data_IF_407399704587
#
_entry.id   IF_407399704587
#
_cell.length_a   1.000
_cell.length_b   1.000
_cell.length_c   1.000
_cell.angle_alpha   90.00
_cell.angle_beta   90.00
_cell.angle_gamma   90.00
#
_symmetry.space_group_name_H-M   'P 1'
#
loop_
_entity.id
_entity.type
_entity.pdbx_description
1 polymer ?
#
# COMPACT_ATOMS: atom_id res chain seq x y z
N UNK A 1 45.57 40.36 -7.62
CA UNK A 1 45.42 39.21 -8.07
C UNK A 1 45.23 38.47 -6.69
N UNK A 2 45.82 37.63 -5.81
CA UNK A 2 45.61 36.85 -4.66
C UNK A 2 44.13 36.78 -4.03
N UNK A 3 43.37 37.80 -3.86
CA UNK A 3 42.31 37.64 -3.59
C UNK A 3 40.77 36.25 -4.55
N UNK A 4 41.35 36.53 -5.56
CA UNK A 4 40.15 36.04 -6.64
C UNK A 4 40.39 34.73 -6.30
N UNK A 5 41.75 33.77 -6.27
CA UNK A 5 41.93 32.88 -6.37
C UNK A 5 41.00 32.39 -4.85
N UNK A 6 41.52 33.21 -3.85
CA UNK A 6 40.38 32.64 -2.27
C UNK A 6 39.72 32.69 -2.63
N UNK A 7 38.38 33.49 -3.23
CA UNK A 7 37.31 33.87 -3.49
C UNK A 7 36.69 32.64 -4.10
N UNK A 8 37.24 32.17 -5.20
CA UNK A 8 37.18 30.83 -5.96
C UNK A 8 36.83 29.51 -5.07
N UNK A 9 37.98 29.19 -4.72
CA UNK A 9 38.52 28.28 -3.41
C UNK A 9 37.22 28.35 -2.65
N UNK A 10 36.97 29.46 -1.97
CA UNK A 10 35.96 29.43 -0.97
C UNK A 10 34.28 29.53 -1.36
N UNK A 11 34.25 29.65 -2.61
CA UNK A 11 33.19 29.68 -3.43
C UNK A 11 32.71 27.94 -3.93
N UNK A 12 33.50 27.47 -4.23
CA UNK A 12 33.71 25.74 -4.39
C UNK A 12 33.59 25.16 -3.36
N UNK A 13 34.42 25.41 -2.57
CA UNK A 13 33.74 24.84 -1.12
C UNK A 13 32.16 24.61 -0.88
N UNK A 14 31.65 25.74 -0.83
CA UNK A 14 30.79 26.29 -0.25
C UNK A 14 29.47 25.28 -1.21
N UNK A 15 29.92 25.67 -2.41
CA UNK A 15 28.97 25.08 -3.45
C UNK A 15 28.62 23.27 -3.11
N UNK A 16 30.11 22.46 -2.91
CA UNK A 16 30.05 21.37 -2.62
C UNK A 16 29.51 20.56 -1.22
N UNK A 17 29.96 21.48 -0.13
CA UNK A 17 29.21 21.61 1.32
C UNK A 17 27.77 21.39 0.98
N UNK A 18 27.20 22.60 0.27
CA UNK A 18 25.18 22.80 -0.03
C UNK A 18 25.23 21.48 -0.81
N UNK A 19 25.56 20.74 -1.59
CA UNK A 19 25.11 19.35 -1.85
C UNK A 19 25.17 18.37 -1.51
N UNK A 20 26.47 18.41 -0.49
CA UNK A 20 26.02 17.30 0.82
C UNK A 20 25.39 17.68 1.45
N UNK A 21 25.01 18.69 2.12
CA UNK A 21 23.54 18.96 2.84
C UNK A 21 22.51 18.58 1.89
N UNK A 22 22.48 18.95 1.42
CA UNK A 22 21.02 18.75 0.31
C UNK A 22 20.95 17.45 0.11
N UNK A 23 21.75 16.26 -0.01
CA UNK A 23 22.29 14.84 -0.34
C UNK A 23 21.34 14.11 0.94
N UNK A 24 21.64 14.90 1.96
CA UNK A 24 21.26 14.25 3.69
C UNK A 24 20.05 14.76 3.55
N UNK A 25 19.77 16.19 3.62
CA UNK A 25 18.44 16.31 3.34
C UNK A 25 17.57 15.23 2.81
N UNK A 26 17.56 14.90 1.45
CA UNK A 26 16.72 14.30 0.66
C UNK A 26 17.15 12.62 1.49
N UNK A 27 18.27 12.24 1.64
CA UNK A 27 18.30 11.24 2.69
C UNK A 27 17.25 10.71 3.72
N UNK A 28 17.25 11.71 4.55
CA UNK A 28 16.37 11.76 5.59
C UNK A 28 14.85 11.95 4.97
N UNK A 29 14.67 12.82 4.35
CA UNK A 29 13.07 12.87 3.88
C UNK A 29 12.91 11.69 3.20
N UNK A 30 13.59 11.01 2.42
CA UNK A 30 13.21 9.72 2.03
C UNK A 30 12.58 8.72 2.78
N UNK A 31 13.33 9.34 4.28
CA UNK A 31 13.20 7.59 5.07
C UNK A 31 12.21 8.14 6.12
N UNK A 32 11.91 9.35 6.19
CA UNK A 32 10.43 10.04 6.46
C UNK A 32 9.57 9.67 6.23
N UNK A 33 9.67 9.82 4.68
CA UNK A 33 8.12 9.38 3.89
C UNK A 33 8.28 7.95 4.13
N UNK A 34 9.23 6.95 3.85
CA UNK A 34 9.00 5.54 4.34
C UNK A 34 8.20 5.15 5.30
N UNK A 35 8.64 5.83 6.41
CA UNK A 35 8.15 5.51 7.65
C UNK A 35 6.62 5.90 7.43
N UNK A 36 6.05 7.41 6.96
CA UNK A 36 5.02 7.56 7.06
C UNK A 36 3.99 6.74 6.23
N UNK A 37 4.87 6.62 5.26
CA UNK A 37 3.90 5.30 4.04
C UNK A 37 3.27 3.96 5.02
N UNK A 38 4.41 3.04 5.71
CA UNK A 38 4.32 2.23 6.31
C UNK A 38 2.74 2.13 7.43
N UNK A 39 2.55 3.40 8.30
CA UNK A 39 2.62 4.35 8.98
C UNK A 39 0.85 4.43 8.81
N UNK A 40 0.65 4.65 7.62
CA UNK A 40 -0.76 4.57 6.96
C UNK A 40 -0.99 3.65 6.61
N UNK A 41 -0.64 2.65 5.92
CA UNK A 41 -0.96 1.25 5.88
C UNK A 41 -1.69 0.52 7.59
N UNK A 42 -0.17 0.55 8.41
CA UNK A 42 -1.02 0.05 9.72
C UNK A 42 -1.66 0.34 10.17
N UNK A 43 -2.31 1.95 10.03
CA UNK A 43 -3.56 2.85 10.43
C UNK A 43 -4.95 2.05 9.47
N UNK A 44 -4.41 1.92 8.22
CA UNK A 44 -5.89 1.72 7.78
C UNK A 44 -6.21 -0.07 7.64
N UNK A 45 -4.81 -0.89 8.51
CA UNK A 45 -5.27 -2.25 8.92
C UNK A 45 -5.91 -2.48 10.63
N UNK A 46 -5.66 -0.90 11.31
CA UNK A 46 -6.36 -0.97 12.44
C UNK A 46 -7.88 -0.35 12.22
N UNK A 47 -8.05 -0.01 11.62
CA UNK A 47 -9.25 0.57 11.30
C UNK A 47 -10.48 -0.79 10.95
N UNK A 48 -9.77 -1.43 9.96
CA UNK A 48 -9.46 -2.35 9.41
C UNK A 48 -10.55 -4.13 10.33
N UNK A 49 -9.76 -3.86 11.87
CA UNK A 49 -9.54 -4.68 12.88
C UNK A 49 -10.81 -4.16 14.11
N UNK A 50 -11.67 -3.08 13.78
CA UNK A 50 -12.52 -2.51 14.66
C UNK A 50 -13.84 -3.54 13.71
N UNK A 51 -13.85 -3.68 12.48
CA UNK A 51 -15.11 -4.65 11.97
C UNK A 51 -15.17 -5.87 12.12
N UNK A 52 -14.05 -6.53 12.40
CA UNK A 52 -13.30 -7.99 12.94
C UNK A 52 -13.49 -7.93 14.48
N UNK A 53 -13.32 -7.20 15.34
CA UNK A 53 -13.82 -7.16 16.74
C UNK A 53 -15.13 -7.43 16.26
N UNK A 54 -16.03 -7.00 15.94
CA UNK A 54 -17.74 -7.19 15.93
C UNK A 54 -17.99 -8.94 15.96
N UNK A 55 -18.31 -9.29 16.49
CA UNK A 55 -18.67 -10.54 16.26
C UNK A 55 -19.76 -11.30 15.10
N UNK A 56 -20.84 -10.00 15.25
CA UNK A 56 -21.61 -10.23 13.62
C UNK A 56 -20.92 -10.14 12.48
N UNK A 57 -19.71 -9.20 12.26
CA UNK A 57 -19.63 -9.05 11.17
C UNK A 57 -18.22 -9.87 10.97
N UNK A 58 -17.49 -10.51 11.63
CA UNK A 58 -16.70 -11.63 12.29
C UNK A 58 -16.99 -12.55 11.27
N UNK A 59 -18.76 -13.18 11.84
CA UNK A 59 -19.26 -14.33 11.19
C UNK A 59 -19.75 -13.57 9.61
N UNK A 60 -20.19 -12.56 8.98
CA UNK A 60 -19.99 -12.34 7.74
C UNK A 60 -19.03 -12.74 7.29
N UNK A 61 -17.76 -12.26 7.45
CA UNK A 61 -16.54 -12.40 6.80
C UNK A 61 -16.10 -13.94 6.80
N UNK A 62 -16.06 -14.60 8.19
CA UNK A 62 -15.48 -15.83 7.70
C UNK A 62 -16.28 -16.58 6.88
N UNK A 63 -18.02 -16.93 6.53
CA UNK A 63 -18.85 -16.78 5.86
C UNK A 63 -18.35 -16.67 4.18
N UNK A 64 -17.92 -15.21 4.36
CA UNK A 64 -17.81 -14.59 2.90
C UNK A 64 -16.76 -15.60 2.31
N UNK A 65 -15.66 -15.97 2.86
CA UNK A 65 -14.25 -16.03 2.93
C UNK A 65 -14.51 -17.67 2.38
N UNK A 66 -15.67 -18.42 2.00
CA UNK A 66 -15.97 -19.73 1.93
C UNK A 66 -16.80 -19.86 1.00
N UNK A 67 -17.79 -19.05 1.35
CA UNK A 67 -19.31 -19.41 0.48
C UNK A 67 -19.67 -18.09 0.77
N UNK A 68 -19.72 -16.91 -0.42
CA UNK A 68 -20.26 -15.57 -0.36
C UNK A 68 -21.11 -15.48 -0.93
N UNK A 69 -22.09 -16.54 -1.59
CA UNK A 69 -23.36 -16.56 -2.32
C UNK A 69 -24.47 -17.07 -0.96
N UNK A 70 -23.70 -17.40 -0.45
CA UNK A 70 -25.15 -17.34 1.28
C UNK A 70 -25.38 -16.63 2.21
N UNK A 71 -24.86 -15.46 1.91
CA UNK A 71 -25.15 -13.85 2.71
C UNK A 71 -25.97 -12.91 1.88
N UNK A 72 -27.19 -12.44 2.60
CA UNK A 72 -28.23 -12.16 2.09
C UNK A 72 -27.35 -10.77 1.83
N UNK A 73 -28.16 -9.93 1.34
CA UNK A 73 -28.42 -9.05 0.70
C UNK A 73 -27.51 -7.42 1.61
N UNK A 74 -28.01 -7.70 2.61
CA UNK A 74 -27.36 -6.42 3.69
C UNK A 74 -26.02 -7.19 3.79
N UNK A 75 -25.69 -8.39 4.61
CA UNK A 75 -24.36 -9.03 4.70
C UNK A 75 -23.22 -8.82 3.60
N UNK A 76 -23.86 -8.85 2.17
CA UNK A 76 -23.27 -8.58 1.26
C UNK A 76 -22.99 -7.36 1.08
N UNK A 77 -23.75 -6.43 1.37
CA UNK A 77 -23.44 -5.44 1.09
C UNK A 77 -22.24 -4.67 2.39
N UNK A 78 -22.32 -5.11 3.56
CA UNK A 78 -21.48 -5.14 4.90
C UNK A 78 -19.50 -5.64 3.88
N UNK A 79 -19.86 -6.79 3.81
CA UNK A 79 -18.42 -7.20 3.34
C UNK A 79 -18.03 -7.09 2.24
N UNK A 80 -18.86 -6.50 1.13
CA UNK A 80 -18.46 -5.71 -0.32
C UNK A 80 -17.66 -3.86 0.40
N UNK A 81 -18.25 -3.40 1.16
CA UNK A 81 -17.60 -2.52 1.74
C UNK A 81 -16.37 -2.69 2.47
N UNK A 82 -15.75 -3.62 3.38
CA UNK A 82 -14.98 -4.10 3.82
C UNK A 82 -13.74 -4.52 2.61
N UNK A 83 -14.11 -5.27 2.47
CA UNK A 83 -12.97 -5.70 1.21
C UNK A 83 -12.49 -4.46 -0.03
N UNK A 84 -13.36 -3.99 0.01
CA UNK A 84 -13.10 -2.59 -1.30
C UNK A 84 -12.18 -1.71 -0.16
N UNK A 85 -12.12 -1.28 0.77
CA UNK A 85 -11.34 -0.63 1.54
C UNK A 85 -9.99 -1.13 2.06
N UNK A 86 -10.23 -3.02 2.11
CA UNK A 86 -8.90 -3.79 2.12
C UNK A 86 -8.12 -3.67 0.78
N UNK A 87 -8.62 -3.54 -0.47
CA UNK A 87 -8.28 -3.85 -1.84
C UNK A 87 -7.61 -2.44 -2.22
N UNK A 88 -8.01 -1.61 -1.67
CA UNK A 88 -7.71 0.19 -1.77
C UNK A 88 -6.29 0.15 -1.00
N UNK A 89 -6.33 -0.32 0.28
CA UNK A 89 -4.97 -0.49 1.43
C UNK A 89 -3.90 -1.06 0.42
N UNK A 90 -4.17 -2.18 -0.49
CA UNK A 90 -3.73 -3.10 -1.57
C UNK A 90 -2.84 -2.14 -2.45
N UNK A 91 -4.09 -1.43 -3.48
CA UNK A 91 -3.56 -1.05 -4.26
C UNK A 91 -2.55 0.39 -3.63
N UNK A 92 -2.49 1.17 -2.36
CA UNK A 92 -1.75 1.90 -2.14
C UNK A 92 -0.67 1.31 -1.82
N UNK A 93 -0.20 -0.27 -0.98
CA UNK A 93 0.44 -0.53 -0.82
C UNK A 93 1.45 -0.66 -2.41
N UNK A 94 0.92 -1.21 -3.16
CA UNK A 94 1.22 -1.60 -4.55
C UNK A 94 1.80 -0.22 -5.20
N UNK A 95 1.53 0.91 -5.14
CA UNK A 95 1.70 2.22 -5.74
C UNK A 95 3.26 2.41 -5.00
N UNK A 96 3.31 2.74 -3.70
CA UNK A 96 4.40 3.27 -2.97
C UNK A 96 5.30 2.27 -3.12
N UNK A 97 5.21 0.46 -4.14
CA UNK A 97 5.80 -0.14 -3.67
C UNK A 97 6.59 0.40 -5.39
N UNK A 98 5.79 0.41 -6.10
CA UNK A 98 6.61 0.66 -7.66
C UNK A 98 6.89 2.05 -8.11
N UNK A 99 6.48 2.68 -6.86
CA UNK A 99 7.69 3.96 -6.67
C UNK A 99 8.44 4.03 -5.63
N UNK A 100 9.06 3.14 -5.42
CA UNK A 100 10.37 3.07 -4.74
C UNK A 100 10.50 3.28 -3.03
N UNK A 101 8.96 4.05 -2.72
CA UNK A 101 8.96 4.29 -1.50
C UNK A 101 8.27 3.48 -0.32
N UNK A 102 8.35 2.15 -0.40
CA UNK A 102 8.21 0.84 0.07
C UNK A 102 9.25 -0.10 -0.53
N UNK A 103 9.80 -0.77 0.65
CA UNK A 103 10.83 -1.79 0.45
C UNK A 103 10.24 -3.03 -0.05
N UNK A 104 11.19 -3.71 -0.84
CA UNK A 104 10.42 -5.00 -1.08
C UNK A 104 10.24 -6.59 -0.21
N UNK A 105 10.90 -6.05 1.33
CA UNK A 105 10.85 -6.46 2.30
C UNK A 105 9.00 -6.24 2.92
N UNK A 106 8.89 -5.49 3.05
CA UNK A 106 7.53 -4.77 3.35
C UNK A 106 6.38 -4.78 2.49
N UNK A 107 6.64 -4.80 1.56
CA UNK A 107 6.25 -5.19 0.40
C UNK A 107 5.16 -6.50 0.44
N UNK A 108 6.24 -7.23 0.84
CA UNK A 108 6.18 -8.77 0.41
C UNK A 108 5.18 -9.29 1.81
N UNK A 109 5.17 -8.33 2.80
CA UNK A 109 4.53 -8.82 3.98
C UNK A 109 2.84 -8.42 3.45
N UNK A 110 3.14 -7.04 3.65
CA UNK A 110 1.46 -6.19 2.86
C UNK A 110 1.03 -7.36 1.79
N UNK A 111 1.59 -7.83 0.96
CA UNK A 111 1.23 -8.32 -0.85
C UNK A 111 0.59 -9.84 -0.13
N UNK A 112 1.45 -10.69 0.51
CA UNK A 112 1.16 -11.83 1.30
C UNK A 112 -0.40 -11.90 1.68
N UNK A 113 -0.33 -11.15 2.50
CA UNK A 113 -1.52 -10.67 3.28
C UNK A 113 -2.95 -10.87 2.34
N UNK A 114 -3.09 -9.67 1.35
CA UNK A 114 -3.40 -8.96 0.59
C UNK A 114 -4.10 -10.29 -0.60
N UNK A 115 -2.81 -10.96 -0.67
CA UNK A 115 -3.15 -12.49 -1.54
C UNK A 115 -3.92 -13.66 -1.03
N UNK A 116 -3.57 -13.53 0.33
CA UNK A 116 -4.41 -14.48 1.09
C UNK A 116 -6.25 -13.84 1.30
N UNK A 117 -6.49 -12.76 1.33
CA UNK A 117 -7.90 -11.94 0.95
C UNK A 117 -8.18 -12.46 -0.56
N UNK A 118 -7.98 -11.94 -1.90
CA UNK A 118 -8.00 -12.34 -2.94
C UNK A 118 -8.12 -13.97 -3.35
N UNK A 119 -7.77 -14.69 -2.46
CA UNK A 119 -7.65 -16.41 -2.24
C UNK A 119 -8.95 -16.84 -2.18
N UNK A 120 -9.96 -16.11 -1.34
CA UNK A 120 -11.33 -16.38 -1.04
C UNK A 120 -12.13 -15.94 -1.70
N UNK A 121 -13.36 -16.43 -1.83
CA UNK A 121 -14.42 -16.96 -2.80
C UNK A 121 -15.11 -15.48 -2.72
N UNK A 122 -15.22 -15.01 -1.46
CA UNK A 122 -15.74 -13.79 -1.60
C UNK A 122 -14.79 -12.43 -2.27
N UNK A 123 -13.29 -12.64 -2.19
CA UNK A 123 -12.47 -11.78 -2.67
C UNK A 123 -12.17 -12.07 -4.28
N UNK A 124 -12.42 -13.28 -4.68
CA UNK A 124 -12.44 -13.46 -5.73
C UNK A 124 -13.64 -13.14 -6.71
N UNK A 125 -15.13 -12.47 -5.71
CA UNK A 125 -16.43 -12.36 -6.35
C UNK A 125 -16.64 -11.09 -6.59
N UNK A 126 -15.70 -10.20 -5.84
CA UNK A 126 -15.59 -8.82 -5.34
C UNK A 126 -14.43 -8.21 -6.62
N UNK A 127 -13.42 -9.03 -7.03
CA UNK A 127 -12.75 -8.33 -7.59
C UNK A 127 -13.16 -8.73 -9.30
N UNK A 128 -14.03 -9.84 -9.61
CA UNK A 128 -14.61 -10.27 -10.67
C UNK A 128 -15.50 -8.96 -10.67
N UNK A 129 -16.56 -8.67 -9.91
CA UNK A 129 -17.26 -7.20 -9.64
C UNK A 129 -16.69 -5.91 -10.01
N UNK A 130 -15.42 -5.63 -9.18
CA UNK A 130 -15.34 -4.31 -8.64
C UNK A 130 -13.51 -3.84 -8.82
N UNK A 131 -12.92 -4.90 -9.82
CA UNK A 131 -11.63 -4.85 -10.44
C UNK A 131 -11.09 -3.75 -11.34
N UNK A 132 -12.78 -3.92 -11.99
CA UNK A 132 -12.05 -2.26 -13.06
C UNK A 132 -12.47 -0.93 -12.24
N UNK A 133 -12.72 -0.92 -11.31
CA UNK A 133 -12.26 0.20 -10.46
C UNK A 133 -11.23 1.15 -10.19
N UNK A 134 -10.11 0.21 -10.42
CA UNK A 134 -8.94 0.29 -9.39
C UNK A 134 -7.99 0.90 -10.73
N UNK A 135 -6.85 1.25 -10.34
CA UNK A 135 -5.39 1.75 -11.67
C UNK A 135 -5.28 0.68 -12.38
N UNK A 136 -4.99 1.07 -13.84
CA UNK A 136 -4.84 -0.10 -14.77
C UNK A 136 -3.09 -0.86 -14.30
N UNK A 137 -2.36 0.04 -13.60
CA UNK A 137 -1.29 -0.95 -13.45
C UNK A 137 -1.75 -2.33 -12.27
N UNK A 138 -2.16 -1.43 -11.00
CA UNK A 138 -2.97 -2.61 -10.02
C UNK A 138 -3.20 -3.83 -10.56
N UNK A 139 -4.10 -3.15 -11.40
CA UNK A 139 -5.17 -4.43 -12.31
C UNK A 139 -5.08 -4.93 -12.85
N UNK A 140 -3.54 -4.77 -13.65
CA UNK A 140 -3.00 -5.86 -14.19
C UNK A 140 -1.74 -6.64 -13.39
N UNK A 141 -1.16 -6.13 -12.46
CA UNK A 141 -0.76 -6.95 -11.16
C UNK A 141 -1.28 -8.26 -10.71
N UNK A 142 -2.91 -8.10 -10.35
CA UNK A 142 -3.94 -8.63 -9.20
C UNK A 142 -4.34 -10.03 -10.58
N UNK A 143 -4.40 -9.49 -11.74
CA UNK A 143 -5.17 -10.04 -12.94
C UNK A 143 -4.08 -11.12 -13.17
N UNK A 144 -2.58 -10.86 -13.19
CA UNK A 144 -1.09 -11.75 -12.96
C UNK A 144 -1.36 -12.97 -12.17
N UNK A 145 -1.75 -12.48 -10.87
CA UNK A 145 -2.31 -13.45 -9.56
C UNK A 145 -3.26 -14.15 -9.82
N UNK A 146 -4.20 -13.65 -10.25
CA UNK A 146 -5.82 -14.48 -10.63
C UNK A 146 -5.27 -15.73 -11.70
N UNK A 147 -4.34 -15.27 -12.73
CA UNK A 147 -4.29 -16.19 -13.99
C UNK A 147 -3.58 -17.49 -13.25
N UNK A 148 -2.77 -17.22 -12.26
CA UNK A 148 -2.06 -18.21 -11.64
C UNK A 148 -2.48 -19.24 -10.19
N UNK A 149 -3.74 -18.66 -10.07
CA UNK A 149 -4.53 -19.47 -9.10
C UNK A 149 -5.12 -20.46 -9.35
#
# INVERSE_FOLDING_TARGET
>A
MKLSWWAEVIGTVAVVVSLGFVAYELRQNTEAVRIANHQSLVAMDIDKNEWLRDADFASIYVLARTDFEKLTPVQARQYRTYIADTFNAWEFAHITHTSGAMSDTIWAGWDGYYRSELATDGGRVFWRQSGRNFSPDFRAYVDSIVAGL
#
